data_IF_891744965821
#
_entry.id   IF_891744965821
#
_cell.length_a   1.000
_cell.length_b   1.000
_cell.length_c   1.000
_cell.angle_alpha   90.00
_cell.angle_beta   90.00
_cell.angle_gamma   90.00
#
_symmetry.space_group_name_H-M   'P 1'
#
loop_
_entity.id
_entity.type
_entity.pdbx_description
1 polymer ?
#
# COMPACT_ATOMS: atom_id res chain seq x y z
N UNK A 1 -23.24 -2.88 17.46
CA UNK A 1 -21.85 -3.51 17.10
C UNK A 1 -20.82 -3.41 17.60
N UNK A 2 -20.02 -3.32 18.67
CA UNK A 2 -18.90 -2.60 18.76
C UNK A 2 -17.84 -3.42 18.25
N UNK A 3 -16.85 -3.18 18.06
CA UNK A 3 -15.56 -3.93 17.66
C UNK A 3 -15.09 -4.92 18.81
N UNK A 4 -14.97 -6.25 18.51
CA UNK A 4 -14.37 -7.54 19.39
C UNK A 4 -13.41 -7.87 19.44
N UNK A 5 -12.37 -8.45 20.09
CA UNK A 5 -11.46 -8.87 19.98
C UNK A 5 -11.08 -10.54 20.54
N UNK A 6 -10.49 -11.35 19.14
CA UNK A 6 -10.49 -12.73 19.88
C UNK A 6 -9.24 -13.07 20.47
N UNK A 7 -8.86 -13.22 21.98
CA UNK A 7 -7.42 -13.47 22.24
C UNK A 7 -6.86 -15.00 22.52
N UNK A 8 -5.50 -15.37 22.48
CA UNK A 8 -5.24 -16.69 22.89
C UNK A 8 -5.15 -17.05 24.12
N UNK A 9 -4.51 -17.79 24.50
CA UNK A 9 -4.90 -18.54 26.06
C UNK A 9 -3.69 -17.67 26.62
N UNK A 10 -2.73 -16.84 26.23
CA UNK A 10 -1.56 -15.96 26.85
C UNK A 10 -2.40 -14.39 26.45
N UNK A 11 -3.35 -14.59 26.91
CA UNK A 11 -4.03 -12.76 26.45
C UNK A 11 -3.95 -12.12 24.88
N UNK A 12 -3.32 -12.85 24.21
CA UNK A 12 -2.38 -11.87 23.10
C UNK A 12 -3.80 -11.72 22.12
N UNK A 13 -3.99 -10.41 21.62
CA UNK A 13 -4.98 -10.23 20.65
C UNK A 13 -4.91 -10.93 19.23
N UNK A 14 -5.50 -11.85 18.98
CA UNK A 14 -5.22 -12.47 17.48
C UNK A 14 -5.69 -12.37 16.19
N UNK A 15 -7.25 -11.65 16.88
CA UNK A 15 -8.42 -11.50 15.52
C UNK A 15 -9.09 -10.20 16.17
N UNK A 16 -9.97 -9.39 15.31
CA UNK A 16 -10.46 -8.82 16.16
C UNK A 16 -12.14 -9.16 14.93
N UNK A 17 -13.36 -9.21 15.60
CA UNK A 17 -14.72 -9.17 14.74
C UNK A 17 -15.05 -7.60 14.53
N UNK A 18 -15.09 -7.34 13.58
CA UNK A 18 -15.36 -5.38 12.97
C UNK A 18 -17.17 -5.71 12.23
N UNK A 19 -18.13 -5.24 13.32
CA UNK A 19 -19.12 -4.71 12.68
C UNK A 19 -19.20 -4.32 10.85
N UNK A 20 -19.71 -4.67 9.99
CA UNK A 20 -19.33 -4.68 8.58
C UNK A 20 -19.20 -2.95 8.34
N UNK A 21 -20.50 -2.45 8.41
CA UNK A 21 -20.52 -0.91 8.43
C UNK A 21 -19.65 0.17 8.59
N UNK A 22 -18.68 -0.38 9.90
CA UNK A 22 -17.36 0.18 10.17
C UNK A 22 -16.37 -0.28 9.29
N UNK A 23 -15.86 -1.80 8.97
CA UNK A 23 -15.05 -2.10 8.17
C UNK A 23 -15.48 -1.36 6.62
N UNK A 24 -16.27 -0.94 6.31
CA UNK A 24 -16.49 -0.67 4.99
C UNK A 24 -16.00 0.86 4.97
N UNK A 25 -16.14 1.68 5.98
CA UNK A 25 -16.07 3.32 6.32
C UNK A 25 -14.23 3.07 6.41
N UNK A 26 -13.87 1.99 6.96
CA UNK A 26 -12.14 2.11 7.31
C UNK A 26 -11.59 1.99 5.74
N UNK A 27 -12.21 0.95 4.91
CA UNK A 27 -11.55 0.45 3.78
C UNK A 27 -11.79 1.32 2.98
N UNK A 28 -13.07 2.70 3.25
CA UNK A 28 -13.17 3.63 2.09
C UNK A 28 -12.04 4.86 2.71
N UNK A 29 -11.47 4.79 3.92
CA UNK A 29 -10.84 5.80 3.97
C UNK A 29 -9.32 5.80 4.12
N UNK A 30 -8.82 4.19 3.85
CA UNK A 30 -7.90 3.77 3.67
C UNK A 30 -7.24 4.17 2.03
N UNK A 31 -8.13 4.18 1.06
CA UNK A 31 -8.19 4.43 -0.27
C UNK A 31 -7.32 5.91 -0.19
N UNK A 32 -8.29 6.59 0.17
CA UNK A 32 -7.79 8.24 0.22
C UNK A 32 -6.40 8.05 0.81
N UNK A 33 -6.07 7.54 1.98
CA UNK A 33 -4.85 7.60 2.45
C UNK A 33 -3.60 7.10 1.82
N UNK A 34 -3.97 5.92 1.10
CA UNK A 34 -2.59 5.44 -0.43
C UNK A 34 -2.77 6.50 -0.98
N UNK A 35 -4.17 7.32 -1.23
CA UNK A 35 -3.77 8.28 -2.38
C UNK A 35 -2.61 9.36 -1.73
N UNK A 36 -2.97 10.04 -0.53
CA UNK A 36 -2.71 11.01 -0.11
C UNK A 36 -1.38 10.75 0.68
N UNK A 37 -0.99 9.36 0.85
CA UNK A 37 0.93 8.82 0.83
C UNK A 37 1.69 8.71 -0.49
N UNK A 38 0.97 8.51 -1.32
CA UNK A 38 1.71 8.34 -2.74
C UNK A 38 2.16 10.14 -2.94
N UNK A 39 1.12 11.00 -3.07
CA UNK A 39 1.31 11.63 -3.26
C UNK A 39 2.45 12.86 -2.57
N UNK A 40 2.64 12.59 -1.24
CA UNK A 40 3.81 12.95 -0.42
C UNK A 40 5.34 12.04 -0.51
N UNK A 41 4.67 10.80 -0.87
CA UNK A 41 6.18 10.26 -1.51
C UNK A 41 6.58 10.99 -3.04
N UNK A 42 5.71 11.17 -3.96
CA UNK A 42 5.86 11.67 -5.27
C UNK A 42 6.57 13.47 -4.94
N UNK A 43 5.77 13.93 -4.19
CA UNK A 43 6.22 15.36 -3.79
C UNK A 43 7.92 15.30 -2.80
N UNK A 44 8.34 14.63 -2.22
CA UNK A 44 9.36 13.94 -1.72
C UNK A 44 10.54 13.62 -2.68
N UNK A 45 10.15 13.10 -3.67
CA UNK A 45 11.17 12.75 -4.78
C UNK A 45 11.01 13.49 -6.11
N UNK A 46 10.17 14.31 -6.44
CA UNK A 46 10.22 15.00 -7.17
C UNK A 46 11.44 15.96 -7.86
N UNK A 47 12.08 16.70 -6.72
CA UNK A 47 13.57 17.32 -7.60
C UNK A 47 14.91 16.21 -6.79
N UNK A 48 14.75 15.13 -6.43
CA UNK A 48 15.58 14.27 -6.30
C UNK A 48 16.33 13.65 -7.26
N UNK A 49 17.81 13.09 -7.43
CA UNK A 49 18.52 12.45 -8.51
C UNK A 49 18.06 11.19 -8.53
N UNK A 50 18.01 10.63 -9.38
CA UNK A 50 17.07 9.36 -9.47
C UNK A 50 18.52 8.38 -9.17
N UNK A 51 18.20 7.32 -8.44
CA UNK A 51 18.94 6.03 -7.95
C UNK A 51 19.28 5.12 -8.81
N UNK A 52 18.47 4.97 -10.05
CA UNK A 52 18.77 4.09 -10.73
C UNK A 52 18.07 4.53 -12.38
N UNK A 53 18.15 3.98 -13.30
CA UNK A 53 18.28 4.08 -14.75
C UNK A 53 17.09 3.50 -15.18
N UNK A 54 16.61 3.41 -16.14
CA UNK A 54 15.05 3.01 -16.57
C UNK A 54 16.06 1.96 -17.00
N UNK A 55 17.09 1.38 -18.13
CA UNK A 55 17.33 0.20 -18.71
C UNK A 55 17.43 -1.04 -17.69
N UNK A 56 18.07 -0.12 -16.21
CA UNK A 56 18.25 -1.28 -15.20
C UNK A 56 16.88 -1.79 -14.55
N UNK A 57 15.96 -1.08 -14.39
CA UNK A 57 14.39 -0.85 -14.35
C UNK A 57 13.80 -1.94 -15.12
N UNK A 58 14.12 -2.57 -15.95
CA UNK A 58 13.57 -2.93 -17.22
C UNK A 58 14.06 -4.34 -17.38
N UNK A 59 15.60 -4.53 -17.24
CA UNK A 59 16.39 -6.18 -17.24
C UNK A 59 16.13 -6.51 -15.89
N UNK A 60 15.46 -5.93 -15.05
CA UNK A 60 15.28 -6.45 -13.10
C UNK A 60 13.71 -6.70 -13.62
N UNK A 61 13.22 -7.08 -14.25
CA UNK A 61 12.02 -7.48 -14.77
C UNK A 61 12.09 -8.27 -15.90
N UNK A 62 12.97 -8.72 -16.38
CA UNK A 62 13.10 -8.97 -17.86
C UNK A 62 12.58 -8.82 -19.18
N UNK A 63 12.34 -7.10 -18.94
CA UNK A 63 12.21 -6.66 -20.19
C UNK A 63 12.83 -5.81 -20.89
N UNK A 64 12.69 -5.10 -22.00
CA UNK A 64 13.50 -4.67 -22.79
C UNK A 64 12.61 -3.09 -23.48
N UNK A 65 13.09 -1.92 -23.89
CA UNK A 65 12.75 -0.77 -23.62
C UNK A 65 12.07 -1.28 -25.16
N UNK A 66 11.97 -2.76 -26.31
CA UNK A 66 10.88 -2.54 -27.42
C UNK A 66 9.51 -3.28 -26.79
N UNK A 67 9.89 -3.66 -25.67
CA UNK A 67 8.52 -4.58 -24.84
C UNK A 67 7.63 -3.13 -24.74
N UNK A 68 7.96 -1.83 -24.28
CA UNK A 68 7.36 -0.97 -23.97
C UNK A 68 6.29 -0.23 -25.17
N UNK A 69 6.90 -0.96 -26.36
CA UNK A 69 6.54 0.00 -27.83
C UNK A 69 5.29 -0.44 -28.58
N UNK A 70 4.93 -1.60 -27.65
CA UNK A 70 3.53 -2.83 -28.80
C UNK A 70 2.50 -3.00 -27.37
#
# INVERSE_FOLDING_TARGET
MEIQFITDAQGNRTAAIIPFDEWERTEKAKDILEHVYLAGIIKERKDSEPTINLDDLLNAEGLTRADLES
#
